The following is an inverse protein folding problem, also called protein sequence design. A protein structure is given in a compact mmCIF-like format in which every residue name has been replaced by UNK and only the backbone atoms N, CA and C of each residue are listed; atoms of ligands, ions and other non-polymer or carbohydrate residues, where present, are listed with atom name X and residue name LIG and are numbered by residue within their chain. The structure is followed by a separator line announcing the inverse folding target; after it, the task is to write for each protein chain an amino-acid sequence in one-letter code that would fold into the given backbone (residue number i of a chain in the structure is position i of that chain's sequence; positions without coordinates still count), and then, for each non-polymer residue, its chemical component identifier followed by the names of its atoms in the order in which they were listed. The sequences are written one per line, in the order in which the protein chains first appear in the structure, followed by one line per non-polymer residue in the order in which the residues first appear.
data_IF_977879357341
#
_entry.id   IF_977879357341
#
_cell.length_a   1.000
_cell.length_b   1.000
_cell.length_c   1.000
_cell.angle_alpha   90.00
_cell.angle_beta   90.00
_cell.angle_gamma   90.00
#
_symmetry.space_group_name_H-M   'P 1'
#
loop_
_entity.id
_entity.type
_entity.pdbx_description
1 polymer ?
#
# COMPACT_ATOMS: atom_id res chain seq x y z
N UNK A 1 -0.63 -5.85 -15.69
CA UNK A 1 0.65 -5.66 -15.19
C UNK A 1 0.44 -4.15 -14.14
N UNK A 2 1.13 -4.76 -13.03
CA UNK A 2 0.90 -4.33 -11.88
C UNK A 2 1.47 -2.34 -11.65
N UNK A 3 0.24 -1.51 -11.84
CA UNK A 3 0.53 -0.54 -11.92
C UNK A 3 0.91 0.57 -10.68
N UNK A 4 1.45 -0.49 -10.06
CA UNK A 4 1.91 0.56 -8.48
C UNK A 4 3.12 0.03 -8.76
N UNK A 5 3.74 0.84 -7.05
CA UNK A 5 5.09 0.82 -7.16
C UNK A 5 5.34 0.73 -5.44
N UNK A 6 5.95 -0.42 -5.10
CA UNK A 6 6.06 -0.32 -3.61
C UNK A 6 7.11 0.57 -2.72
N UNK A 7 6.78 0.91 -2.04
CA UNK A 7 8.17 1.67 -1.28
C UNK A 7 8.40 1.63 0.29
N UNK A 8 9.52 1.41 0.11
CA UNK A 8 10.37 1.48 2.03
C UNK A 8 9.58 2.18 2.39
N UNK A 9 9.38 1.85 3.86
CA UNK A 9 8.79 2.92 5.10
C UNK A 9 10.17 4.13 5.24
N UNK A 10 11.44 3.94 4.94
CA UNK A 10 12.42 5.33 4.89
C UNK A 10 11.87 5.88 3.42
N UNK A 11 11.47 5.46 2.54
CA UNK A 11 11.41 5.99 1.10
C UNK A 11 10.03 7.27 0.89
N UNK A 12 9.16 6.74 1.92
CA UNK A 12 8.01 7.88 1.88
C UNK A 12 7.82 8.90 2.19
N UNK A 13 9.39 9.67 2.61
CA UNK A 13 9.46 11.10 3.13
C UNK A 13 9.67 11.65 1.59
N UNK A 14 10.55 11.06 0.87
CA UNK A 14 10.29 11.56 -0.42
C UNK A 14 9.11 11.46 -1.44
N UNK A 15 8.15 10.96 -1.15
CA UNK A 15 6.75 10.93 -2.10
C UNK A 15 6.19 12.39 -1.60
N UNK A 16 5.46 12.47 -2.09
CA UNK A 16 4.61 13.65 -2.14
C UNK A 16 2.88 13.03 -1.67
N UNK A 17 2.26 12.04 -2.46
CA UNK A 17 1.42 10.96 -2.02
C UNK A 17 1.90 9.70 -2.36
N UNK A 18 1.54 8.90 -1.19
CA UNK A 18 1.54 7.66 -1.11
C UNK A 18 0.22 6.85 -0.04
N UNK A 19 0.21 5.63 -0.17
CA UNK A 19 -0.90 4.71 -0.07
C UNK A 19 -0.08 3.78 1.28
N UNK A 20 -0.81 3.19 2.51
CA UNK A 20 -0.36 2.34 3.29
C UNK A 20 -1.38 1.67 3.03
N UNK A 21 -0.86 -0.08 2.94
CA UNK A 21 -2.20 -0.83 3.66
C UNK A 21 -1.56 -1.40 4.71
N UNK A 22 -2.51 -1.25 5.64
CA UNK A 22 -2.41 -1.31 7.56
C UNK A 22 -3.06 -2.66 7.04
N UNK A 23 -2.56 -4.04 7.85
CA UNK A 23 -2.88 -5.16 7.92
C UNK A 23 -3.28 -5.41 9.61
N UNK A 24 -4.54 -6.04 9.66
CA UNK A 24 -5.33 -6.12 10.92
C UNK A 24 -4.61 -6.40 12.21
N UNK A 25 -3.37 -7.44 12.02
CA UNK A 25 -2.75 -8.43 12.92
C UNK A 25 -1.58 -6.88 13.64
N UNK A 26 -1.68 -5.76 13.06
CA UNK A 26 -0.71 -4.77 13.51
C UNK A 26 1.01 -4.67 13.41
N UNK A 27 1.41 -5.91 12.53
CA UNK A 27 2.63 -6.72 13.10
C UNK A 27 3.18 -5.69 11.70
N UNK A 28 2.85 -5.47 10.69
CA UNK A 28 3.36 -5.29 9.50
C UNK A 28 2.11 -4.25 8.37
N UNK A 29 3.10 -3.16 8.03
CA UNK A 29 2.10 -2.40 6.83
C UNK A 29 2.99 -2.16 5.52
N UNK A 30 2.55 -1.98 4.44
CA UNK A 30 3.09 -2.55 3.50
C UNK A 30 2.47 -0.54 2.93
N UNK A 31 3.62 -0.01 1.97
CA UNK A 31 3.31 1.32 1.37
C UNK A 31 3.61 1.38 -0.10
N UNK A 32 3.28 1.87 -0.90
CA UNK A 32 3.08 1.70 -2.03
C UNK A 32 2.40 3.41 -3.13
N UNK A 33 2.59 3.46 -4.14
CA UNK A 33 2.30 4.79 -4.75
C UNK A 33 2.14 4.09 -6.29
N UNK A 34 0.85 4.70 -6.67
CA UNK A 34 -0.01 4.34 -7.72
C UNK A 34 -0.73 5.46 -8.04
N UNK A 35 -0.72 5.05 -9.86
CA UNK A 35 -1.90 6.11 -10.77
C UNK A 35 -3.24 5.61 -10.66
N UNK A 36 -3.53 4.56 -10.28
CA UNK A 36 -4.66 3.75 -10.77
C UNK A 36 -5.77 4.67 -9.64
N UNK A 37 -7.11 4.70 -10.32
CA UNK A 37 -8.63 4.96 -9.20
C UNK A 37 -8.99 4.55 -8.56
N UNK A 38 -8.62 2.82 -8.76
CA UNK A 38 -9.34 1.83 -7.62
C UNK A 38 -8.02 1.13 -6.85
N UNK A 39 -8.18 1.88 -5.87
CA UNK A 39 -6.89 1.56 -4.78
C UNK A 39 -7.22 0.14 -4.06
N UNK A 40 -8.21 -0.10 -4.07
CA UNK A 40 -8.46 -1.58 -3.56
C UNK A 40 -8.12 -2.41 -4.43
N UNK A 41 -8.82 -2.53 -5.73
CA UNK A 41 -7.86 -3.79 -7.16
C UNK A 41 -6.54 -3.96 -6.14
N UNK A 42 -6.09 -2.15 -6.64
CA UNK A 42 -4.74 -2.27 -6.59
C UNK A 42 -3.63 -3.28 -4.87
N UNK A 43 -4.67 -2.60 -3.96
CA UNK A 43 -3.97 -3.37 -2.93
C UNK A 43 -3.99 -4.71 -2.67
N UNK A 44 -5.49 -5.29 -2.90
CA UNK A 44 -5.68 -6.56 -3.35
C UNK A 44 -4.19 -7.38 -4.11
N UNK A 45 -4.18 -6.84 -4.99
CA UNK A 45 -2.74 -6.96 -6.06
C UNK A 45 -1.31 -7.48 -5.04
N UNK A 46 -1.68 -6.12 -3.81
CA UNK A 46 -0.08 -6.04 -3.46
C UNK A 46 -0.04 -7.00 -2.60
N UNK A 47 -1.19 -7.05 -1.41
CA UNK A 47 -1.36 -8.42 -0.60
C UNK A 47 -1.65 -9.58 -1.31
N UNK A 48 -2.13 -9.97 -2.03
CA UNK A 48 -1.86 -11.59 -2.69
C UNK A 48 -0.34 -11.46 -3.11
N UNK A 49 0.51 -10.98 -3.63
CA UNK A 49 1.93 -10.99 -4.03
C UNK A 49 2.51 -10.62 -2.93
N UNK A 50 2.70 -9.64 -1.86
CA UNK A 50 3.22 -9.67 -0.77
C UNK A 50 3.21 -10.09 0.68
N UNK A 51 1.40 -10.36 0.71
CA UNK A 51 1.40 -10.71 1.81
C UNK A 51 0.71 -11.70 1.96
N UNK A 52 0.70 -13.29 1.56
CA UNK A 52 -0.43 -13.92 0.99
C UNK A 52 -0.89 -14.54 2.41
N UNK A 53 -2.15 -14.91 2.73
CA UNK A 53 -2.59 -15.10 3.88
C UNK A 53 -3.12 -14.01 5.40
N UNK A 54 -2.89 -13.13 5.28
CA UNK A 54 -3.33 -11.87 5.70
C UNK A 54 -4.70 -11.89 6.09
N UNK A 55 -5.39 -11.69 6.72
CA UNK A 55 -6.99 -11.99 7.05
C UNK A 55 -7.57 -10.42 7.24
N UNK A 56 -7.24 -9.54 5.91
CA UNK A 56 -7.83 -8.71 6.05
C UNK A 56 -6.64 -7.13 6.61
N UNK A 57 -7.05 -5.73 5.77
CA UNK A 57 -6.39 -4.76 5.49
C UNK A 57 -7.62 -3.49 5.56
N UNK A 58 -6.89 -2.58 5.43
CA UNK A 58 -7.00 -1.09 5.17
C UNK A 58 -6.21 -0.69 4.76
N UNK A 59 -6.67 0.88 3.26
CA UNK A 59 -5.89 1.36 2.63
C UNK A 59 -5.96 2.56 3.50
N UNK A 60 -4.95 2.91 3.62
CA UNK A 60 -4.56 4.77 4.25
C UNK A 60 -4.22 5.37 3.22
N UNK A 61 -4.82 6.64 2.48
CA UNK A 61 -3.96 7.61 1.66
C UNK A 61 -3.32 8.34 2.73
N UNK A 62 -1.83 8.62 2.81
CA UNK A 62 -1.28 9.71 2.80
C UNK A 62 -0.85 10.74 1.69
N UNK A 63 -0.72 12.30 2.20
CA UNK A 63 -0.31 12.98 1.37
C UNK A 63 -0.28 14.66 2.31
N UNK A 64 1.40 15.01 1.67
CA UNK A 64 2.06 15.99 2.56
C UNK A 64 1.20 17.37 2.09
N UNK A 65 0.98 17.56 3.02
CA UNK A 65 0.48 19.49 2.62
C UNK A 65 1.34 20.34 2.02
#
# INVERSE_FOLDING_TARGET
MPKYQLVEAAAIEHHNEYFEIRFNDHRNSLFFTTNEENLETTADAIVADHAPGEMGYHVVPHRKE
#
